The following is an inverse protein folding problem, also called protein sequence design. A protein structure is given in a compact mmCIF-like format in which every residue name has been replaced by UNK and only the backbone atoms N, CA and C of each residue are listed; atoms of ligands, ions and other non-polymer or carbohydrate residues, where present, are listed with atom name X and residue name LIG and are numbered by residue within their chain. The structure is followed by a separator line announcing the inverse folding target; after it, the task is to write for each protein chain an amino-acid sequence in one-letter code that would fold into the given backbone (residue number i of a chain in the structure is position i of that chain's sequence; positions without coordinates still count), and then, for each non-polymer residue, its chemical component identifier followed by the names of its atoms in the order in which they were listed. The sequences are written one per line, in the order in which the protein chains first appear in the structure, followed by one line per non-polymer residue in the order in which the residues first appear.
data_IF_622379124079
#
_entry.id   IF_622379124079
#
_cell.length_a   1.000
_cell.length_b   1.000
_cell.length_c   1.000
_cell.angle_alpha   90.00
_cell.angle_beta   90.00
_cell.angle_gamma   90.00
#
_symmetry.space_group_name_H-M   'P 1'
#
loop_
_entity.id
_entity.type
_entity.pdbx_description
1 polymer ?
#
# COMPACT_ATOMS: atom_id res chain seq x y z
N UNK A 1 -22.70 11.59 1.43
CA UNK A 1 -23.31 10.09 1.83
C UNK A 1 -22.04 9.57 2.75
N UNK A 2 -22.45 8.14 3.67
CA UNK A 2 -21.37 7.86 4.35
C UNK A 2 -21.09 6.56 4.04
N UNK A 3 -20.23 5.73 3.93
CA UNK A 3 -19.70 4.35 3.62
C UNK A 3 -19.22 3.84 5.23
N UNK A 4 -19.99 2.70 5.75
CA UNK A 4 -19.47 1.60 6.26
C UNK A 4 -19.02 0.55 5.78
N UNK A 5 -17.31 -0.01 5.30
CA UNK A 5 -16.79 -0.89 5.39
C UNK A 5 -16.72 -2.19 6.82
N UNK A 6 -17.46 -3.18 6.16
CA UNK A 6 -17.50 -4.40 7.31
C UNK A 6 -16.72 -5.59 7.06
N UNK A 7 -16.25 -6.43 7.33
CA UNK A 7 -15.59 -7.30 7.54
C UNK A 7 -15.97 -8.51 8.84
N UNK A 8 -16.39 -9.46 8.32
CA UNK A 8 -16.84 -10.25 9.59
C UNK A 8 -17.41 -10.05 10.86
N UNK A 9 -18.37 -8.86 10.78
CA UNK A 9 -19.10 -7.80 11.63
C UNK A 9 -18.44 -6.95 12.08
N UNK A 10 -16.91 -7.17 11.86
CA UNK A 10 -16.36 -5.59 12.20
C UNK A 10 -16.29 -4.63 11.14
N UNK A 11 -16.41 -3.37 11.89
CA UNK A 11 -16.35 -2.41 11.09
C UNK A 11 -14.60 -2.03 10.78
N UNK A 12 -14.57 -2.07 9.49
CA UNK A 12 -12.90 -1.90 8.72
C UNK A 12 -12.70 -0.25 8.53
N UNK A 13 -13.59 0.37 8.03
CA UNK A 13 -13.46 1.82 8.00
C UNK A 13 -14.72 2.48 7.81
N UNK A 14 -14.97 3.87 8.30
CA UNK A 14 -16.16 4.63 8.10
C UNK A 14 -15.92 5.88 7.33
N UNK A 15 -16.23 6.59 6.32
CA UNK A 15 -15.76 7.56 5.84
C UNK A 15 -16.99 7.95 4.63
N UNK A 16 -16.14 9.24 3.81
CA UNK A 16 -17.22 9.39 2.68
C UNK A 16 -16.70 8.12 1.22
N UNK A 17 -17.11 8.11 0.31
CA UNK A 17 -16.76 7.81 -0.92
C UNK A 17 -15.44 8.27 -1.56
N UNK A 18 -14.90 9.28 -1.25
CA UNK A 18 -13.38 9.30 -1.40
C UNK A 18 -12.39 9.18 -0.60
N UNK A 19 -12.76 9.41 0.98
CA UNK A 19 -12.05 8.55 1.68
C UNK A 19 -11.72 7.28 1.40
N UNK A 20 -12.55 6.54 1.73
CA UNK A 20 -12.53 4.90 1.54
C UNK A 20 -11.92 4.59 0.47
N UNK A 21 -11.80 5.25 -0.52
CA UNK A 21 -10.91 4.62 -1.96
C UNK A 21 -9.82 5.25 -1.86
N UNK A 22 -9.40 6.30 -1.41
CA UNK A 22 -7.98 7.28 -1.60
C UNK A 22 -7.26 7.03 -0.27
N UNK A 23 -8.23 6.69 0.87
CA UNK A 23 -7.16 6.56 1.86
C UNK A 23 -7.60 5.25 2.82
N UNK A 24 -7.69 4.47 2.02
CA UNK A 24 -7.86 3.00 2.58
C UNK A 24 -7.28 2.52 3.92
N UNK A 25 -7.78 2.01 5.46
CA UNK A 25 -7.15 1.98 6.12
C UNK A 25 -6.39 0.77 6.42
N UNK A 26 -6.48 -0.04 5.70
CA UNK A 26 -6.26 -1.50 5.41
C UNK A 26 -5.96 -2.23 4.71
N UNK A 27 -5.01 -3.06 3.99
CA UNK A 27 -5.25 -4.08 2.74
C UNK A 27 -6.38 -4.65 2.42
N UNK A 28 -7.58 -5.01 3.31
CA UNK A 28 -8.86 -5.26 2.90
C UNK A 28 -9.72 -4.37 3.08
N UNK A 29 -9.71 -3.05 3.21
CA UNK A 29 -10.33 -2.05 2.14
C UNK A 29 -10.00 -1.76 1.17
N UNK A 30 -8.58 -1.57 0.86
CA UNK A 30 -7.85 -1.25 -0.55
C UNK A 30 -8.45 -2.19 -1.40
N UNK A 31 -8.79 -3.62 -1.13
CA UNK A 31 -8.64 -4.54 -1.75
C UNK A 31 -10.55 -4.92 -2.68
N UNK A 32 -11.25 -4.30 -1.49
CA UNK A 32 -12.53 -4.19 -1.05
C UNK A 32 -13.27 -3.04 -2.03
N UNK A 33 -12.53 -2.23 -2.30
CA UNK A 33 -13.54 -0.85 -3.10
C UNK A 33 -12.66 -1.30 -4.29
N UNK A 34 -11.46 -1.68 -4.83
CA UNK A 34 -11.53 -1.69 -5.55
C UNK A 34 -9.78 -1.91 -6.29
N UNK A 35 -9.47 -2.48 -7.82
CA UNK A 35 -8.09 -2.83 -7.64
C UNK A 35 -7.00 -1.90 -7.13
N UNK A 36 -5.89 -2.64 -6.51
CA UNK A 36 -5.11 -2.14 -6.58
C UNK A 36 -3.28 -3.20 -6.37
N UNK A 37 -2.25 -1.97 -6.71
CA UNK A 37 -1.34 -2.87 -6.71
C UNK A 37 -0.83 -2.26 -4.59
N UNK A 38 -0.34 -3.56 -4.52
CA UNK A 38 -0.56 -3.35 -2.53
C UNK A 38 0.93 -4.12 -2.55
N UNK A 39 2.06 -3.00 -2.16
CA UNK A 39 3.95 -3.70 -2.63
C UNK A 39 4.21 -3.32 -1.07
N UNK A 40 5.11 -4.23 -0.45
CA UNK A 40 5.57 -4.35 0.48
C UNK A 40 6.49 -2.73 0.52
N UNK A 41 7.06 -1.96 1.80
CA UNK A 41 7.73 -0.80 1.04
C UNK A 41 8.13 -0.76 2.99
N UNK A 42 9.04 0.54 2.68
CA UNK A 42 9.50 0.98 4.30
C UNK A 42 9.90 2.39 4.38
N UNK A 43 9.26 2.95 5.22
CA UNK A 43 8.92 4.55 5.14
C UNK A 43 10.74 4.97 5.65
N UNK A 44 11.29 5.32 5.28
CA UNK A 44 12.60 5.85 5.35
C UNK A 44 12.41 7.35 6.42
N UNK A 45 11.49 8.33 6.11
CA UNK A 45 11.32 9.48 6.75
C UNK A 45 9.86 9.59 5.89
N UNK A 46 9.30 10.57 7.13
CA UNK A 46 7.95 11.51 6.70
C UNK A 46 8.21 11.83 5.05
N UNK A 47 7.18 11.51 4.29
CA UNK A 47 6.92 11.91 3.01
C UNK A 47 8.38 11.16 1.74
N UNK A 48 8.82 10.31 2.42
CA UNK A 48 10.01 9.22 1.70
C UNK A 48 9.82 7.62 2.31
N UNK A 49 9.49 7.04 0.79
CA UNK A 49 9.11 5.94 1.63
C UNK A 49 10.16 4.73 -0.04
N UNK A 50 10.42 3.64 0.32
CA UNK A 50 11.16 3.10 -0.31
C UNK A 50 10.40 1.40 -0.61
N UNK A 51 10.80 1.74 -1.97
CA UNK A 51 9.82 0.43 -2.45
C UNK A 51 10.21 -0.24 -4.07
N UNK A 52 10.20 -1.25 -4.32
CA UNK A 52 10.82 -1.69 -5.57
C UNK A 52 12.17 -1.86 -5.38
N UNK A 53 12.83 -1.14 -4.51
CA UNK A 53 14.44 -0.83 -4.46
C UNK A 53 14.79 0.60 -4.83
N UNK A 54 13.63 1.49 -4.63
CA UNK A 54 13.80 3.01 -5.23
C UNK A 54 12.82 3.41 -4.06
N UNK A 55 14.05 4.56 -3.43
CA UNK A 55 13.33 5.70 -3.08
C UNK A 55 12.39 6.34 -3.59
N UNK A 56 11.01 6.88 -2.99
CA UNK A 56 9.75 7.60 -3.32
C UNK A 56 9.30 8.22 -2.94
N UNK A 57 8.94 10.20 -3.33
CA UNK A 57 8.24 11.09 -2.40
C UNK A 57 7.31 10.52 -2.14
N UNK A 58 6.27 10.28 -1.27
CA UNK A 58 5.10 10.59 -0.82
C UNK A 58 4.18 11.74 0.01
N UNK A 59 3.09 11.74 0.06
CA UNK A 59 2.37 12.78 0.50
C UNK A 59 2.24 12.64 1.79
N UNK A 60 2.44 11.12 2.55
CA UNK A 60 1.84 10.77 3.75
C UNK A 60 3.28 10.65 5.04
N UNK A 61 2.98 11.23 5.97
CA UNK A 61 3.43 11.46 7.17
C UNK A 61 2.91 10.21 8.31
N UNK A 62 3.72 10.56 9.30
CA UNK A 62 3.24 10.11 11.03
C UNK A 62 3.70 8.19 11.31
N UNK A 63 5.03 7.92 10.24
CA UNK A 63 5.56 6.64 10.80
C UNK A 63 6.67 6.96 10.69
N UNK A 64 7.19 5.93 11.65
CA UNK A 64 8.18 5.66 12.26
C UNK A 64 9.18 5.37 11.45
N UNK A 65 10.43 6.11 11.67
CA UNK A 65 11.91 6.01 10.60
C UNK A 65 11.89 4.39 10.48
N UNK A 66 12.22 4.10 9.34
CA UNK A 66 12.75 2.44 8.54
C UNK A 66 10.81 1.76 9.33
N UNK A 67 9.94 2.28 9.16
CA UNK A 67 8.85 0.80 9.50
C UNK A 67 8.78 0.29 8.73
N UNK A 68 8.13 -0.96 8.63
CA UNK A 68 7.79 -1.22 7.50
C UNK A 68 6.35 -1.22 7.49
N UNK A 69 6.06 -1.19 6.43
CA UNK A 69 4.75 -0.80 5.68
C UNK A 69 3.67 -1.25 4.66
N UNK A 70 2.85 -1.01 3.84
CA UNK A 70 2.15 -1.33 2.69
C UNK A 70 1.71 -0.28 2.22
N UNK A 71 2.46 -0.03 1.04
CA UNK A 71 2.70 0.98 -0.19
C UNK A 71 1.67 0.60 -1.40
N UNK A 72 0.09 1.31 -1.14
CA UNK A 72 -0.77 1.13 -2.32
C UNK A 72 -0.83 2.25 -3.43
N UNK A 73 -0.86 1.49 -4.78
CA UNK A 73 -1.06 2.73 -5.96
C UNK A 73 -1.79 1.54 -6.89
N UNK A 74 -2.77 2.77 -7.20
CA UNK A 74 -4.40 2.56 -8.02
C UNK A 74 -3.47 2.22 -9.45
N UNK A 75 -4.29 1.12 -9.96
CA UNK A 75 -3.41 1.37 -11.64
C UNK A 75 -3.54 2.29 -12.51
N UNK A 76 -5.29 3.39 -12.03
CA UNK A 76 -5.07 4.04 -12.66
C UNK A 76 -4.01 5.51 -12.82
N UNK A 77 -3.37 5.55 -11.68
CA UNK A 77 -2.84 6.87 -11.58
C UNK A 77 -1.29 6.28 -11.40
N UNK A 78 -1.04 5.39 -12.15
CA UNK A 78 0.52 4.84 -12.47
C UNK A 78 0.44 5.20 -14.15
N UNK A 79 1.42 5.99 -14.72
CA UNK A 79 1.58 6.26 -15.71
C UNK A 79 3.03 5.51 -16.55
N UNK A 80 2.52 5.00 -17.60
CA UNK A 80 3.54 4.48 -18.47
C UNK A 80 4.18 5.22 -19.84
N UNK A 81 4.96 5.43 -19.75
CA UNK A 81 5.89 6.10 -20.61
C UNK A 81 6.99 5.19 -21.38
N UNK A 82 7.40 5.64 -22.60
CA UNK A 82 9.00 5.19 -23.15
C UNK A 82 9.61 4.92 -22.25
N UNK A 83 10.28 3.64 -22.78
CA UNK A 83 11.29 3.14 -22.03
C UNK A 83 12.57 3.77 -22.13
N UNK A 84 12.85 4.67 -22.67
CA UNK A 84 13.73 5.56 -23.25
C UNK A 84 13.56 7.29 -21.92
N UNK A 85 12.69 7.63 -21.41
CA UNK A 85 11.85 8.48 -21.04
C UNK A 85 13.07 8.95 -19.39
N UNK A 86 13.75 10.00 -19.45
CA UNK A 86 14.55 9.75 -18.66
C UNK A 86 13.59 10.31 -17.32
N UNK A 87 12.76 10.87 -17.35
CA UNK A 87 11.74 10.57 -15.95
C UNK A 87 11.17 9.49 -15.48
N UNK A 88 11.04 8.52 -16.43
CA UNK A 88 10.68 7.18 -15.58
C UNK A 88 11.16 6.44 -14.13
N UNK A 89 10.42 6.53 -13.44
CA UNK A 89 10.88 5.62 -12.07
C UNK A 89 11.44 4.37 -11.99
N UNK A 90 10.53 3.68 -12.96
CA UNK A 90 10.94 1.86 -12.88
C UNK A 90 10.81 1.94 -14.68
N UNK A 91 11.21 0.48 -14.68
CA UNK A 91 11.34 -0.06 -16.06
C UNK A 91 10.43 -1.27 -15.89
N UNK A 92 10.09 -1.76 -17.07
CA UNK A 92 9.38 -2.98 -17.40
C UNK A 92 9.31 -3.44 -18.50
N UNK A 93 8.38 -4.74 -18.75
CA UNK A 93 7.86 -5.50 -19.66
C UNK A 93 6.40 -5.62 -19.79
N UNK A 94 5.84 -5.35 -20.55
CA UNK A 94 4.60 -4.87 -20.72
C UNK A 94 3.82 -7.22 -20.86
N UNK A 95 3.32 -7.89 -20.45
CA UNK A 95 3.42 -9.13 -20.20
C UNK A 95 1.98 -9.30 -20.86
N UNK A 96 0.95 -9.09 -20.64
CA UNK A 96 -0.59 -8.66 -21.33
C UNK A 96 -1.15 -7.76 -21.11
N UNK A 97 -1.86 -7.49 -22.11
CA UNK A 97 -3.40 -6.52 -22.19
C UNK A 97 -4.20 -6.78 -22.57
N UNK A 98 -5.52 -6.10 -21.94
CA UNK A 98 -6.67 -6.88 -21.89
C UNK A 98 -7.84 -5.18 -22.09
N UNK A 99 -8.82 -5.62 -22.98
CA UNK A 99 -9.63 -4.16 -23.40
C UNK A 99 -10.70 -4.25 -22.62
N UNK A 100 -11.09 -3.55 -21.47
CA UNK A 100 -12.08 -3.13 -20.54
C UNK A 100 -12.83 -2.58 -21.11
N UNK A 101 -13.12 -2.71 -21.96
CA UNK A 101 -14.27 -1.16 -23.04
C UNK A 101 -14.53 0.28 -22.33
N UNK A 102 -13.77 1.15 -21.93
CA UNK A 102 -13.08 1.87 -21.76
C UNK A 102 -11.48 2.64 -21.84
N UNK A 103 -11.19 1.60 -21.66
CA UNK A 103 -8.99 1.31 -20.84
C UNK A 103 -8.56 -0.27 -21.38
N UNK A 104 -7.52 0.16 -21.22
CA UNK A 104 -6.86 -1.06 -21.53
C UNK A 104 -6.46 -1.57 -19.50
N UNK A 105 -6.17 -2.52 -19.54
CA UNK A 105 -5.40 -2.89 -17.98
C UNK A 105 -4.31 -3.91 -18.93
N UNK A 106 -3.31 -3.67 -18.17
CA UNK A 106 -1.92 -4.03 -18.25
C UNK A 106 -0.90 -4.85 -17.57
N UNK A 107 -1.02 -5.54 -17.52
CA UNK A 107 0.37 -6.58 -16.23
C UNK A 107 1.60 -6.41 -16.94
N UNK A 108 2.27 -5.69 -16.07
CA UNK A 108 4.09 -4.89 -16.34
C UNK A 108 4.54 -5.43 -15.33
N UNK A 109 5.95 -6.33 -15.79
CA UNK A 109 6.73 -7.03 -14.84
C UNK A 109 7.84 -6.12 -14.82
N UNK A 110 8.20 -5.81 -13.64
CA UNK A 110 9.16 -4.73 -13.25
C UNK A 110 9.75 -6.34 -12.41
N UNK A 111 11.07 -6.28 -12.78
CA UNK A 111 12.03 -7.57 -12.22
C UNK A 111 11.42 -8.69 -11.54
N UNK A 112 11.39 -8.43 -10.07
CA UNK A 112 10.07 -9.54 -9.54
C UNK A 112 8.77 -9.47 -8.79
N UNK A 113 8.51 -8.42 -9.48
CA UNK A 113 7.15 -7.40 -9.34
C UNK A 113 6.37 -7.19 -10.35
N UNK A 114 5.08 -7.71 -10.65
CA UNK A 114 3.89 -7.20 -11.96
C UNK A 114 3.31 -6.05 -11.13
N UNK A 115 2.97 -5.09 -11.72
CA UNK A 115 1.72 -4.27 -11.81
C UNK A 115 0.74 -4.34 -12.62
N UNK A 116 0.09 -4.08 -12.26
CA UNK A 116 -1.62 -3.73 -12.31
C UNK A 116 -1.31 -2.38 -12.93
N UNK A 117 -1.68 -1.91 -14.35
CA UNK A 117 -1.61 -0.56 -14.40
C UNK A 117 -3.02 -0.76 -15.58
N UNK A 118 -3.85 0.86 -15.54
CA UNK A 118 -4.96 1.18 -16.46
C UNK A 118 -4.67 2.18 -17.34
N UNK A 119 -4.85 2.58 -18.49
CA UNK A 119 -4.41 3.09 -19.46
C UNK A 119 -4.82 3.70 -21.17
N UNK A 120 -5.61 4.74 -21.26
CA UNK A 120 -6.50 4.41 -22.23
C UNK A 120 -5.54 4.30 -23.58
N UNK A 121 -4.07 4.45 -23.78
CA UNK A 121 -3.25 4.31 -24.61
C UNK A 121 -2.74 2.62 -24.59
N UNK A 122 -2.74 2.32 -25.87
CA UNK A 122 -2.72 0.73 -26.17
C UNK A 122 -1.15 0.52 -26.28
N UNK A 123 -0.45 -0.33 -25.56
CA UNK A 123 0.73 -0.67 -25.76
C UNK A 123 1.00 -1.55 -26.12
N UNK A 124 1.37 -2.86 -27.02
CA UNK A 124 1.44 -3.87 -27.36
C UNK A 124 2.41 -4.91 -26.30
N UNK A 125 1.57 -6.23 -26.09
CA UNK A 125 2.76 -7.44 -25.67
C UNK A 125 4.13 -7.44 -25.66
N UNK A 126 4.70 -7.56 -25.19
CA UNK A 126 6.42 -7.84 -25.09
C UNK A 126 7.09 -6.46 -25.14
N UNK A 127 6.65 -5.08 -25.04
CA UNK A 127 6.75 -3.91 -25.06
C UNK A 127 7.76 -3.10 -23.71
N UNK A 128 8.57 -3.04 -24.05
CA UNK A 128 9.56 -2.18 -22.69
C UNK A 128 9.01 -0.98 -22.62
N UNK A 129 8.61 -0.67 -21.43
CA UNK A 129 8.21 0.29 -20.97
C UNK A 129 8.71 1.02 -19.75
N UNK A 130 8.80 2.59 -19.96
CA UNK A 130 9.06 3.33 -18.41
C UNK A 130 7.93 3.41 -17.76
N UNK A 131 7.96 3.90 -16.19
CA UNK A 131 6.63 4.09 -15.53
C UNK A 131 6.94 5.46 -14.33
N UNK A 132 5.96 6.25 -14.56
CA UNK A 132 6.19 7.21 -13.51
C UNK A 132 4.77 6.71 -12.64
N UNK A 133 5.33 7.36 -11.31
CA UNK A 133 4.01 6.85 -9.99
C UNK A 133 4.43 8.11 -9.17
N UNK A 134 3.18 9.21 -9.23
CA UNK A 134 3.43 10.37 -8.63
C UNK A 134 3.28 10.49 -7.19
N UNK A 135 4.15 11.47 -6.47
CA UNK A 135 4.09 11.47 -5.00
C UNK A 135 2.38 11.23 -4.46
N UNK A 136 1.19 11.96 -4.53
CA UNK A 136 -0.33 11.69 -4.53
C UNK A 136 -0.38 10.76 -5.13
N UNK A 137 -0.02 9.94 -5.77
CA UNK A 137 -0.74 8.25 -6.35
C UNK A 137 0.00 7.37 -5.24
N UNK A 138 0.76 7.72 -4.04
CA UNK A 138 1.57 6.73 -3.35
C UNK A 138 0.35 6.94 -2.07
N UNK A 139 -0.02 6.06 -1.63
CA UNK A 139 -1.00 5.84 -0.24
C UNK A 139 -0.32 5.08 0.68
N UNK A 140 0.31 5.19 1.82
CA UNK A 140 0.70 4.25 2.91
C UNK A 140 0.42 3.57 4.36
N UNK A 141 0.21 2.63 4.22
CA UNK A 141 -0.97 2.18 5.12
C UNK A 141 0.13 1.38 6.21
N UNK A 142 0.09 1.24 7.25
CA UNK A 142 0.39 0.67 8.47
C UNK A 142 0.16 -0.88 7.91
N UNK A 143 1.54 -1.76 8.24
CA UNK A 143 1.59 -3.22 7.52
C UNK A 143 0.57 -3.80 8.58
N UNK A 144 -0.40 -4.77 7.91
CA UNK A 144 -1.66 -4.96 8.98
C UNK A 144 -0.69 -6.60 9.59
N UNK A 145 -0.86 -6.29 10.74
CA UNK A 145 -0.21 -7.35 11.76
C UNK A 145 -1.42 -8.24 11.37
N UNK A 146 -0.78 -9.61 11.20
CA UNK A 146 -2.19 -10.87 11.12
C UNK A 146 -2.03 -10.76 12.29
N UNK A 147 -3.47 -11.94 12.60
CA UNK A 147 -3.87 -12.26 13.92
C UNK A 147 -2.96 -13.14 14.15
N UNK A 148 -2.23 -14.13 14.18
CA UNK A 148 -1.82 -15.26 13.74
C UNK A 148 -0.21 -14.98 14.57
N UNK A 149 0.02 -13.64 14.35
CA UNK A 149 1.63 -12.66 15.04
C UNK A 149 1.33 -12.05 15.92
N UNK A 150 0.12 -11.72 16.57
CA UNK A 150 0.18 -11.64 17.80
C UNK A 150 0.35 -12.45 18.65
N UNK A 151 1.05 -12.46 19.52
CA UNK A 151 1.59 -13.42 20.52
C UNK A 151 1.20 -12.93 21.68
N UNK A 152 -0.23 -13.66 21.95
CA UNK A 152 -0.65 -13.55 23.29
C UNK A 152 -0.08 -13.32 24.72
N UNK A 153 1.52 -13.91 24.30
CA UNK A 153 2.37 -14.49 25.22
C UNK A 153 2.62 -12.73 26.10
N UNK A 154 2.78 -11.65 25.39
CA UNK A 154 3.65 -10.85 25.64
C UNK A 154 2.56 -9.56 26.44
N UNK A 155 1.16 -9.67 26.51
CA UNK A 155 0.05 -9.30 27.14
C UNK A 155 -0.46 -9.09 28.21
N UNK A 156 -0.19 -10.90 28.31
CA UNK A 156 -0.33 -11.48 30.23
C UNK A 156 1.16 -11.29 30.57
N UNK A 157 2.19 -11.30 30.28
CA UNK A 157 3.45 -10.91 30.59
C UNK A 157 3.60 -9.59 30.95
N UNK A 158 2.49 -8.62 29.97
CA UNK A 158 2.95 -6.97 30.63
C UNK A 158 1.95 -6.88 31.99
N UNK A 159 0.72 -7.56 31.84
CA UNK A 159 -0.37 -7.92 33.07
C UNK A 159 0.31 -8.31 34.27
N UNK A 160 1.15 -8.74 34.05
CA UNK A 160 1.97 -9.36 35.61
C UNK A 160 3.05 -8.52 35.77
N UNK A 161 3.75 -7.63 34.75
CA UNK A 161 4.56 -7.44 35.89
C UNK A 161 4.25 -5.93 36.03
N UNK A 162 3.32 -5.33 35.90
CA UNK A 162 2.32 -3.93 35.75
C UNK A 162 1.98 -4.72 37.83
N UNK A 163 1.32 -5.92 37.63
CA UNK A 163 0.54 -6.42 38.76
C UNK A 163 1.92 -6.32 39.94
N UNK A 164 2.59 -6.90 39.81
CA UNK A 164 4.31 -6.89 40.64
C UNK A 164 4.57 -5.72 40.50
N UNK A 165 4.61 -5.12 40.13
CA UNK A 165 4.94 -3.73 40.41
C UNK A 165 4.16 -2.55 41.25
N UNK A 166 2.83 -3.19 41.29
CA UNK A 166 2.12 -2.25 42.20
C UNK A 166 1.84 -2.78 43.69
N UNK A 167 2.32 -4.05 43.72
CA UNK A 167 2.46 -4.92 44.91
C UNK A 167 3.89 -4.49 45.26
N UNK A 168 4.96 -4.09 45.32
CA UNK A 168 6.29 -3.51 45.95
C UNK A 168 6.29 -2.02 46.57
N UNK A 169 4.84 -1.32 46.16
CA UNK A 169 5.30 0.05 46.32
C UNK A 169 3.85 0.25 47.79
N UNK A 170 3.70 -1.03 48.16
CA UNK A 170 2.13 -0.87 49.12
C UNK A 170 3.19 -1.29 50.75
N UNK A 171 4.63 -1.23 50.72
CA UNK A 171 4.95 -2.61 51.93
C UNK A 171 6.65 -1.31 52.59
N UNK A 172 6.51 0.06 51.54
CA UNK A 172 7.35 1.04 52.27
C UNK A 172 6.48 2.50 53.08
#
# INVERSE_FOLDING_TARGET
DTIVVMNEGQIQQIGTPTDIYNEPKNVFVAKFIGESNILPGIMKKDLLVNFMGRDFECVDSGFMKNEPVDVVVRPEDIDMVSDADENAHLHGKVKSVLFMGVHYEFLVECGSVTLTIHSTDYVAPGSDVGIIILPDAIHIMHKSVKPEELDFTTADELLEAEMDAELEDKDE
#
